data_IF_531227753771
#
_entry.id   IF_531227753771
#
_cell.length_a   1.000
_cell.length_b   1.000
_cell.length_c   1.000
_cell.angle_alpha   90.00
_cell.angle_beta   90.00
_cell.angle_gamma   90.00
#
_symmetry.space_group_name_H-M   'P 1'
#
loop_
_entity.id
_entity.type
_entity.pdbx_description
1 polymer ?
2 water ?
#
# COMPACT_ATOMS: atom_id res chain seq x y z
N UNK A 2 6.69 17.69 11.24
CA UNK A 2 6.35 19.07 10.78
C UNK A 2 4.92 19.13 10.20
N UNK A 3 4.36 17.97 9.85
CA UNK A 3 3.02 17.92 9.26
C UNK A 3 1.96 17.24 10.12
N UNK A 4 0.87 17.94 10.36
CA UNK A 4 -0.22 17.40 11.15
C UNK A 4 -1.03 16.43 10.30
N UNK A 5 -1.73 15.51 10.94
CA UNK A 5 -2.52 14.54 10.21
C UNK A 5 -3.29 15.17 9.06
N UNK A 6 -4.01 16.25 9.35
CA UNK A 6 -4.81 16.90 8.32
C UNK A 6 -3.96 17.40 7.14
N UNK A 7 -2.73 17.85 7.38
CA UNK A 7 -1.90 18.33 6.26
C UNK A 7 -1.59 17.20 5.29
N UNK A 8 -1.12 16.08 5.82
CA UNK A 8 -0.75 14.96 4.96
C UNK A 8 -1.94 14.39 4.21
N UNK A 9 -3.06 14.22 4.90
CA UNK A 9 -4.24 13.70 4.24
C UNK A 9 -4.50 14.57 3.02
N UNK A 10 -4.04 15.82 3.10
CA UNK A 10 -4.19 16.81 2.03
C UNK A 10 -3.18 16.55 0.95
N UNK A 11 -1.91 16.61 1.35
CA UNK A 11 -0.78 16.38 0.47
C UNK A 11 -0.87 15.06 -0.28
N UNK A 12 -1.14 13.97 0.44
CA UNK A 12 -1.22 12.64 -0.15
C UNK A 12 -2.54 12.36 -0.87
N UNK A 13 -3.64 12.83 -0.30
CA UNK A 13 -4.93 12.56 -0.90
C UNK A 13 -5.46 11.31 -0.23
N UNK A 14 -4.72 10.87 0.78
CA UNK A 14 -5.08 9.70 1.56
C UNK A 14 -5.94 10.25 2.66
N UNK A 15 -6.99 9.50 2.95
CA UNK A 15 -7.95 9.85 3.97
C UNK A 15 -7.31 9.83 5.35
N UNK A 16 -7.89 10.61 6.26
CA UNK A 16 -7.46 10.70 7.65
C UNK A 16 -7.77 9.34 8.26
N UNK A 17 -9.02 8.91 8.05
CA UNK A 17 -9.48 7.62 8.54
C UNK A 17 -8.44 6.56 8.15
N UNK A 18 -8.06 6.53 6.88
CA UNK A 18 -7.07 5.57 6.41
C UNK A 18 -5.75 5.76 7.16
N UNK A 19 -5.24 6.99 7.13
CA UNK A 19 -3.98 7.28 7.78
C UNK A 19 -3.96 6.83 9.22
N UNK A 20 -5.11 6.96 9.88
CA UNK A 20 -5.24 6.59 11.28
C UNK A 20 -5.00 5.08 11.38
N UNK A 21 -5.72 4.37 10.53
CA UNK A 21 -5.63 2.93 10.46
C UNK A 21 -4.16 2.50 10.35
N UNK A 22 -3.37 3.23 9.56
CA UNK A 22 -1.95 2.92 9.40
C UNK A 22 -1.22 3.02 10.74
N UNK A 23 -1.41 4.15 11.41
CA UNK A 23 -0.80 4.37 12.72
C UNK A 23 -1.18 3.19 13.61
N UNK A 24 -2.45 2.79 13.52
CA UNK A 24 -3.00 1.71 14.33
C UNK A 24 -2.41 0.34 14.13
N UNK A 25 -1.93 0.07 12.92
CA UNK A 25 -1.37 -1.23 12.66
C UNK A 25 0.14 -1.13 12.57
N UNK A 26 0.66 -0.05 13.13
CA UNK A 26 2.09 0.18 13.16
C UNK A 26 2.72 0.22 11.76
N UNK A 27 1.89 0.31 10.73
CA UNK A 27 2.35 0.39 9.33
C UNK A 27 3.08 1.70 9.05
N UNK A 28 2.51 2.77 9.58
CA UNK A 28 3.06 4.10 9.42
C UNK A 28 2.76 4.84 10.69
N UNK A 29 3.81 5.16 11.44
CA UNK A 29 3.61 5.84 12.70
C UNK A 29 4.18 7.25 12.71
N UNK A 30 3.45 8.19 13.33
CA UNK A 30 3.84 9.60 13.45
C UNK A 30 5.19 9.67 14.13
N UNK A 31 6.07 10.55 13.67
CA UNK A 31 7.37 10.71 14.31
C UNK A 31 7.22 11.45 15.65
N UNK A 32 6.69 12.67 15.59
CA UNK A 32 6.52 13.49 16.78
C UNK A 32 5.09 13.60 17.27
N UNK A 33 4.89 14.61 18.11
CA UNK A 33 3.60 14.91 18.71
C UNK A 33 3.61 16.39 19.09
N UNK A 34 2.51 17.09 18.82
CA UNK A 34 2.43 18.50 19.16
C UNK A 34 2.40 18.60 20.67
N UNK A 35 2.34 19.82 21.19
CA UNK A 35 2.32 20.00 22.64
C UNK A 35 0.93 19.68 23.22
N UNK A 36 -0.09 19.63 22.36
CA UNK A 36 -1.45 19.31 22.79
C UNK A 36 -1.77 17.82 22.58
N UNK A 37 -0.84 17.09 21.99
CA UNK A 37 -1.03 15.67 21.75
C UNK A 37 -1.44 15.24 20.35
N UNK A 38 -1.35 16.16 19.39
CA UNK A 38 -1.70 15.87 18.00
C UNK A 38 -0.49 15.21 17.35
N UNK A 39 -0.74 14.23 16.50
CA UNK A 39 0.33 13.49 15.83
C UNK A 39 1.03 14.29 14.76
N UNK A 40 2.36 14.15 14.71
CA UNK A 40 3.18 14.87 13.74
C UNK A 40 3.96 13.91 12.90
N UNK A 41 4.12 14.26 11.63
CA UNK A 41 4.80 13.42 10.66
C UNK A 41 6.05 14.04 10.04
N UNK A 42 7.10 13.24 9.88
CA UNK A 42 8.34 13.74 9.27
C UNK A 42 8.22 13.69 7.75
N UNK A 43 9.32 13.92 7.06
CA UNK A 43 9.30 13.87 5.61
C UNK A 43 9.72 12.46 5.26
N UNK A 44 10.47 11.87 6.19
CA UNK A 44 10.95 10.50 6.04
C UNK A 44 9.69 9.66 6.21
N UNK A 45 8.76 10.24 6.96
CA UNK A 45 7.47 9.63 7.22
C UNK A 45 6.67 9.66 5.90
N UNK A 46 6.73 10.78 5.20
CA UNK A 46 6.04 10.88 3.93
C UNK A 46 6.74 9.97 2.94
N UNK A 47 8.05 9.93 3.10
CA UNK A 47 8.92 9.12 2.28
C UNK A 47 8.46 7.66 2.38
N UNK A 48 7.88 7.31 3.52
CA UNK A 48 7.41 5.96 3.75
C UNK A 48 6.00 5.81 3.17
N UNK A 49 5.14 6.79 3.47
CA UNK A 49 3.76 6.79 2.98
C UNK A 49 3.82 6.55 1.48
N UNK A 50 4.86 7.09 0.86
CA UNK A 50 5.04 6.93 -0.56
C UNK A 50 5.29 5.47 -0.93
N UNK A 51 6.21 4.82 -0.23
CA UNK A 51 6.49 3.42 -0.52
C UNK A 51 5.17 2.66 -0.42
N UNK A 52 4.47 2.88 0.70
CA UNK A 52 3.20 2.25 0.99
C UNK A 52 2.18 2.34 -0.14
N UNK A 53 1.91 3.58 -0.56
CA UNK A 53 0.98 3.86 -1.63
C UNK A 53 1.37 3.18 -2.93
N UNK A 54 2.67 2.98 -3.09
CA UNK A 54 3.16 2.34 -4.29
C UNK A 54 2.97 0.83 -4.21
N UNK A 55 3.38 0.22 -3.11
CA UNK A 55 3.18 -1.21 -3.00
C UNK A 55 1.69 -1.48 -3.10
N UNK A 56 0.91 -0.59 -2.48
CA UNK A 56 -0.54 -0.72 -2.50
C UNK A 56 -1.04 -0.67 -3.95
N UNK A 57 -0.49 0.23 -4.76
CA UNK A 57 -0.89 0.37 -6.17
C UNK A 57 -0.57 -0.88 -6.98
N UNK A 58 0.56 -1.48 -6.64
CA UNK A 58 1.10 -2.67 -7.28
C UNK A 58 0.27 -3.92 -7.01
N UNK A 59 -0.47 -3.93 -5.91
CA UNK A 59 -1.30 -5.09 -5.61
C UNK A 59 -1.11 -5.72 -4.24
N UNK A 60 -0.22 -5.17 -3.42
CA UNK A 60 0.03 -5.72 -2.08
C UNK A 60 -1.04 -5.35 -1.03
N UNK A 61 -1.32 -6.27 -0.11
CA UNK A 61 -2.30 -6.05 0.95
C UNK A 61 -1.57 -5.32 2.06
N UNK A 62 -2.31 -4.52 2.81
CA UNK A 62 -1.70 -3.76 3.87
C UNK A 62 -0.69 -4.56 4.70
N UNK A 63 -1.01 -5.81 5.00
CA UNK A 63 -0.12 -6.62 5.81
C UNK A 63 1.23 -7.01 5.19
N UNK A 64 1.24 -7.53 3.96
CA UNK A 64 2.52 -7.91 3.37
C UNK A 64 3.41 -6.70 3.14
N UNK A 65 2.81 -5.51 3.15
CA UNK A 65 3.53 -4.26 2.98
C UNK A 65 4.23 -3.94 4.29
N UNK A 66 3.52 -4.18 5.40
CA UNK A 66 4.04 -3.94 6.74
C UNK A 66 5.39 -4.66 6.87
N UNK A 67 5.43 -5.89 6.35
CA UNK A 67 6.65 -6.69 6.37
C UNK A 67 7.73 -5.97 5.57
N UNK A 68 7.66 -6.12 4.25
CA UNK A 68 8.62 -5.51 3.34
C UNK A 68 9.35 -4.26 3.85
N UNK A 69 8.59 -3.27 4.31
CA UNK A 69 9.13 -2.00 4.79
C UNK A 69 10.31 -1.99 5.79
N UNK A 70 10.18 -2.77 6.84
CA UNK A 70 11.23 -2.82 7.83
C UNK A 70 12.34 -3.84 7.51
N UNK A 71 11.97 -5.00 6.98
CA UNK A 71 12.96 -6.04 6.64
C UNK A 71 14.24 -5.40 6.10
N UNK A 72 15.41 -5.84 6.61
CA UNK A 72 16.77 -5.39 6.29
C UNK A 72 17.09 -5.30 4.80
N UNK A 73 17.93 -6.23 4.34
CA UNK A 73 18.32 -6.29 2.94
C UNK A 73 17.14 -6.81 2.10
N UNK A 74 16.10 -5.97 1.99
CA UNK A 74 14.91 -6.32 1.22
C UNK A 74 15.22 -6.25 -0.28
N UNK A 75 14.69 -7.21 -1.04
CA UNK A 75 14.95 -7.24 -2.47
C UNK A 75 13.80 -6.72 -3.32
N UNK A 76 13.83 -5.42 -3.62
CA UNK A 76 12.81 -4.78 -4.43
C UNK A 76 12.63 -5.44 -5.77
N UNK A 77 13.71 -5.48 -6.54
CA UNK A 77 13.67 -6.07 -7.86
C UNK A 77 12.95 -7.40 -7.81
N UNK A 78 13.29 -8.20 -6.80
CA UNK A 78 12.73 -9.53 -6.59
C UNK A 78 11.21 -9.52 -6.37
N UNK A 79 10.79 -8.71 -5.41
CA UNK A 79 9.40 -8.55 -5.07
C UNK A 79 8.56 -8.13 -6.29
N UNK A 80 8.98 -7.05 -6.94
CA UNK A 80 8.29 -6.56 -8.10
C UNK A 80 8.21 -7.62 -9.19
N UNK A 81 9.29 -8.36 -9.39
CA UNK A 81 9.33 -9.39 -10.42
C UNK A 81 8.47 -10.57 -10.01
N UNK A 82 8.26 -10.67 -8.71
CA UNK A 82 7.48 -11.73 -8.15
C UNK A 82 5.99 -11.39 -8.34
N UNK A 83 5.67 -10.14 -8.04
CA UNK A 83 4.33 -9.59 -8.16
C UNK A 83 3.89 -9.62 -9.64
N UNK A 84 4.79 -9.20 -10.50
CA UNK A 84 4.44 -9.19 -11.89
C UNK A 84 3.99 -10.60 -12.33
N UNK A 85 4.53 -11.63 -11.69
CA UNK A 85 4.18 -12.99 -12.08
C UNK A 85 2.86 -13.38 -11.51
N UNK A 86 2.65 -12.96 -10.27
CA UNK A 86 1.43 -13.23 -9.58
C UNK A 86 0.27 -12.66 -10.41
N UNK A 87 0.45 -11.41 -10.84
CA UNK A 87 -0.52 -10.68 -11.61
C UNK A 87 -0.75 -11.37 -12.92
N UNK A 88 0.34 -11.76 -13.56
CA UNK A 88 0.23 -12.45 -14.82
C UNK A 88 -0.60 -13.73 -14.62
N UNK A 89 -0.49 -14.41 -13.49
CA UNK A 89 -1.28 -15.60 -13.34
C UNK A 89 -2.72 -15.18 -13.05
N UNK A 90 -2.90 -14.18 -12.20
CA UNK A 90 -4.24 -13.72 -11.84
C UNK A 90 -4.97 -13.29 -13.13
N UNK A 91 -4.22 -12.71 -14.05
CA UNK A 91 -4.80 -12.29 -15.31
C UNK A 91 -5.23 -13.47 -16.17
N UNK A 92 -4.32 -14.41 -16.43
CA UNK A 92 -4.62 -15.58 -17.26
C UNK A 92 -5.83 -16.35 -16.69
N UNK A 93 -5.96 -16.36 -15.38
CA UNK A 93 -7.06 -17.02 -14.76
C UNK A 93 -8.38 -16.32 -15.18
N UNK A 94 -8.38 -14.98 -15.23
CA UNK A 94 -9.58 -14.20 -15.62
C UNK A 94 -9.95 -14.58 -17.05
N UNK A 95 -8.92 -14.56 -17.87
CA UNK A 95 -9.04 -14.88 -19.26
C UNK A 95 -9.74 -16.23 -19.44
N UNK A 96 -9.39 -17.20 -18.62
CA UNK A 96 -10.02 -18.51 -18.71
C UNK A 96 -11.51 -18.40 -18.37
N UNK A 97 -11.79 -17.76 -17.24
CA UNK A 97 -13.16 -17.55 -16.81
C UNK A 97 -13.97 -16.89 -17.92
N UNK A 98 -13.38 -15.90 -18.58
CA UNK A 98 -14.07 -15.20 -19.66
C UNK A 98 -14.34 -16.16 -20.81
N UNK A 99 -13.32 -16.92 -21.18
CA UNK A 99 -13.47 -17.86 -22.26
C UNK A 99 -14.63 -18.77 -21.92
N UNK A 100 -14.56 -19.40 -20.77
CA UNK A 100 -15.62 -20.27 -20.34
C UNK A 100 -17.04 -19.65 -20.51
N UNK A 101 -17.16 -18.34 -20.27
CA UNK A 101 -18.43 -17.64 -20.41
C UNK A 101 -18.80 -17.47 -21.91
N UNK A 102 -17.83 -17.16 -22.75
CA UNK A 102 -18.11 -17.03 -24.14
C UNK A 102 -18.59 -18.38 -24.68
N UNK A 103 -17.95 -19.46 -24.26
CA UNK A 103 -18.31 -20.78 -24.77
C UNK A 103 -19.75 -21.12 -24.45
N UNK A 104 -20.15 -20.80 -23.22
CA UNK A 104 -21.48 -21.08 -22.72
C UNK A 104 -22.53 -20.22 -23.44
N UNK A 105 -22.14 -18.98 -23.70
CA UNK A 105 -22.97 -17.98 -24.37
C UNK A 105 -23.04 -18.21 -25.86
N UNK A 106 -23.05 -19.47 -26.27
CA UNK A 106 -23.18 -19.80 -27.67
C UNK A 106 -24.39 -20.70 -27.77
N UNK A 107 -25.39 -20.44 -26.94
CA UNK A 107 -26.62 -21.23 -26.89
C UNK A 107 -27.62 -20.64 -25.90
#
# INVERSE_FOLDING_TARGET
MKYQVKQVAEISGVSIRTLHHYDNIELLNPSALTDAGYRLYSDADLERLQQILFFKEIGFRLDEIKEMLDHPNFDRKAALQSQKEILMKKKQRMDEMIQTIDRTLLSVD
#
